data_IF_252280221503
#
_entry.id   IF_252280221503
#
_cell.length_a   1.000
_cell.length_b   1.000
_cell.length_c   1.000
_cell.angle_alpha   90.00
_cell.angle_beta   90.00
_cell.angle_gamma   90.00
#
_symmetry.space_group_name_H-M   'P 1'
#
loop_
_entity.id
_entity.type
_entity.pdbx_description
1 polymer ?
#
# COMPACT_ATOMS: atom_id res chain seq x y z
N UNK A 1 -0.33 -10.80 11.41
CA UNK A 1 -0.31 -9.53 11.59
C UNK A 1 -1.99 -8.87 11.66
N UNK A 2 -2.30 -8.27 13.35
CA UNK A 2 -2.95 -7.64 12.95
C UNK A 2 -3.11 -6.43 11.95
N UNK A 3 -4.09 -6.39 11.36
CA UNK A 3 -4.38 -5.18 10.38
C UNK A 3 -4.35 -3.81 10.83
N UNK A 4 -3.51 -2.97 10.81
CA UNK A 4 -3.38 -1.75 11.79
C UNK A 4 -3.89 -1.02 11.03
N UNK A 5 -4.41 -0.81 9.49
CA UNK A 5 -5.42 0.02 8.79
C UNK A 5 -6.95 -0.04 9.80
N UNK A 6 -8.01 1.11 9.71
CA UNK A 6 -9.40 0.67 9.50
C UNK A 6 -9.24 0.32 8.32
N UNK A 7 -10.63 -0.19 7.99
CA UNK A 7 -11.52 -0.54 6.91
C UNK A 7 -11.54 0.96 6.06
N UNK A 8 -12.11 1.68 6.91
CA UNK A 8 -12.15 3.21 6.00
C UNK A 8 -11.36 3.75 5.59
N UNK A 9 -10.14 3.78 5.99
CA UNK A 9 -8.48 4.13 5.91
C UNK A 9 -8.23 2.95 4.70
N UNK A 10 -8.53 2.42 4.62
CA UNK A 10 -8.13 1.12 3.67
C UNK A 10 -8.79 1.13 2.26
N UNK A 11 -10.01 1.79 2.40
CA UNK A 11 -10.89 2.31 1.29
C UNK A 11 -10.32 3.75 0.75
N UNK A 12 -10.01 4.45 1.40
CA UNK A 12 -9.48 5.93 1.25
C UNK A 12 -7.87 5.83 0.31
N UNK A 13 -7.02 5.32 1.16
CA UNK A 13 -5.95 4.78 0.26
C UNK A 13 -6.03 3.98 -0.48
N UNK A 14 -6.67 3.14 -1.41
CA UNK A 14 -7.18 2.33 -2.21
C UNK A 14 -7.81 3.27 -3.62
N UNK A 15 -8.38 4.62 -3.00
CA UNK A 15 -9.09 5.15 -3.79
C UNK A 15 -7.98 6.62 -4.09
N UNK A 16 -6.79 7.11 -2.98
CA UNK A 16 -5.90 7.83 -2.93
C UNK A 16 -4.93 7.20 -4.41
N UNK A 17 -4.30 6.12 -4.06
CA UNK A 17 -3.97 5.43 -4.91
C UNK A 17 -3.81 5.26 -6.51
N UNK A 18 -5.07 4.93 -6.60
CA UNK A 18 -5.77 5.01 -8.26
C UNK A 18 -5.61 6.43 -8.62
N UNK A 19 -5.87 7.22 -8.03
CA UNK A 19 -5.78 9.04 -8.79
C UNK A 19 -4.54 9.36 -8.31
N UNK A 20 -3.68 8.69 -8.04
CA UNK A 20 -2.03 9.71 -7.62
C UNK A 20 -1.36 9.97 -8.64
N UNK A 21 -0.91 10.89 -9.69
CA UNK A 21 0.03 10.66 -10.50
C UNK A 21 1.23 10.66 -10.31
N UNK A 22 1.47 10.65 -8.99
CA UNK A 22 3.27 10.81 -9.08
C UNK A 22 3.41 9.06 -8.77
N UNK A 23 4.25 8.19 -9.66
CA UNK A 23 4.74 6.86 -9.42
C UNK A 23 5.14 6.75 -7.71
N UNK A 24 6.35 7.71 -7.31
CA UNK A 24 6.80 7.41 -6.01
C UNK A 24 5.64 7.86 -4.46
N UNK A 25 4.92 8.28 -5.12
CA UNK A 25 3.33 8.72 -3.83
C UNK A 25 2.81 7.13 -4.06
N UNK A 26 2.04 6.72 -5.30
CA UNK A 26 1.53 5.76 -5.63
C UNK A 26 2.41 4.56 -4.97
N UNK A 27 3.15 4.11 -5.33
CA UNK A 27 4.31 3.34 -4.50
C UNK A 27 4.14 3.23 -2.77
N UNK A 28 4.33 4.58 -2.49
CA UNK A 28 4.13 4.69 -0.55
C UNK A 28 2.93 3.59 -0.69
N UNK A 29 1.48 4.08 -1.23
CA UNK A 29 0.17 3.87 -0.57
C UNK A 29 0.21 2.50 -0.87
N UNK A 30 0.67 1.58 -1.81
CA UNK A 30 0.93 0.68 -2.36
C UNK A 30 1.76 -0.49 -1.45
N UNK A 31 2.89 0.05 -0.89
CA UNK A 31 3.15 -0.54 0.01
C UNK A 31 2.52 -0.97 1.38
N UNK A 32 1.95 0.16 1.57
CA UNK A 32 1.04 0.41 3.50
C UNK A 32 0.24 -0.77 3.11
N UNK A 33 -1.00 -0.60 1.87
CA UNK A 33 -1.43 -1.50 1.81
C UNK A 33 -1.48 -2.81 1.30
N UNK A 34 -0.21 -3.18 1.03
CA UNK A 34 0.67 -4.25 0.89
C UNK A 34 1.04 -4.96 2.28
N UNK A 35 1.52 -4.30 3.32
CA UNK A 35 1.79 -5.11 4.48
C UNK A 35 0.69 -4.90 5.39
N UNK A 36 -0.12 -3.63 5.00
CA UNK A 36 -1.65 -4.18 5.91
C UNK A 36 -2.19 -5.32 5.41
N UNK A 37 -2.07 -5.69 4.36
CA UNK A 37 -2.65 -7.21 3.91
C UNK A 37 -1.42 -8.37 4.41
N UNK A 38 -0.87 -8.41 5.08
CA UNK A 38 0.18 -8.99 5.49
C UNK A 38 1.27 -9.39 5.55
N UNK A 39 1.93 -9.15 3.89
CA UNK A 39 2.99 -8.78 3.10
C UNK A 39 4.30 -8.90 4.30
N UNK A 40 5.64 -9.07 3.56
CA UNK A 40 6.66 -8.88 4.45
C UNK A 40 7.15 -8.12 3.82
N UNK A 41 8.41 -7.31 4.60
CA UNK A 41 8.81 -6.53 4.07
C UNK A 41 9.80 -6.24 2.59
N UNK A 42 10.33 -7.42 2.66
CA UNK A 42 10.94 -8.16 1.50
C UNK A 42 9.96 -8.03 0.32
N UNK A 43 8.63 -9.13 0.42
CA UNK A 43 7.67 -8.79 -0.57
C UNK A 43 7.47 -7.72 -1.36
N UNK A 44 7.36 -6.90 -0.44
CA UNK A 44 7.05 -5.39 -0.72
C UNK A 44 7.80 -4.76 -1.51
N UNK A 45 9.29 -4.59 -0.88
CA UNK A 45 10.59 -4.40 -1.72
C UNK A 45 10.46 -4.78 -3.18
N UNK A 46 10.24 -6.06 -3.30
CA UNK A 46 10.53 -7.00 -4.66
C UNK A 46 9.00 -6.66 -5.64
N UNK A 47 7.96 -6.00 -4.78
CA UNK A 47 6.45 -5.54 -5.68
C UNK A 47 6.83 -4.14 -5.82
N UNK A 48 7.76 -3.70 -5.83
CA UNK A 48 8.51 -1.78 -6.15
C UNK A 48 9.80 -2.03 -6.77
N UNK A 49 10.08 -3.09 -7.13
CA UNK A 49 11.16 -3.77 -8.19
C UNK A 49 11.14 -3.55 -9.12
N UNK A 50 9.63 -4.13 -10.03
CA UNK A 50 9.27 -4.23 -10.96
C UNK A 50 8.52 -3.18 -11.90
#
# INVERSE_FOLDING_TARGET
MNPFLSEKTRIELKKVHKKEPHRHHADRIKAILLLDSGWSYEEVAEARSC
#
